data_IF_338353869608
#
_entry.id   IF_338353869608
#
_cell.length_a   1.000
_cell.length_b   1.000
_cell.length_c   1.000
_cell.angle_alpha   90.00
_cell.angle_beta   90.00
_cell.angle_gamma   90.00
#
_symmetry.space_group_name_H-M   'P 1'
#
loop_
_entity.id
_entity.type
_entity.pdbx_description
1 polymer ?
#
# COMPACT_ATOMS: atom_id res chain seq x y z
N UNK A 1 0.55 -9.10 11.67
CA UNK A 1 1.83 -7.70 10.36
C UNK A 1 1.92 -6.83 11.55
N UNK A 2 2.68 -5.66 10.80
CA UNK A 2 3.13 -4.70 11.56
C UNK A 2 2.16 -3.97 12.10
N UNK A 3 2.41 -2.39 12.78
CA UNK A 3 1.46 -1.72 13.07
C UNK A 3 0.11 -1.53 12.29
N UNK A 4 -1.09 -1.09 12.92
CA UNK A 4 -2.55 -0.58 12.27
C UNK A 4 -2.22 0.82 10.80
N UNK A 5 -2.86 0.28 9.50
CA UNK A 5 -2.16 0.83 8.53
C UNK A 5 -2.88 2.33 9.08
N UNK A 6 -2.08 3.20 8.51
CA UNK A 6 -2.65 4.95 8.73
C UNK A 6 -2.70 5.56 7.07
N UNK A 7 -2.07 5.10 6.27
CA UNK A 7 -1.94 5.79 5.10
C UNK A 7 -1.92 4.25 3.88
N UNK A 8 -2.17 4.43 2.78
CA UNK A 8 -2.18 4.04 1.41
C UNK A 8 -1.13 4.62 0.41
N UNK A 9 -0.75 4.02 0.00
CA UNK A 9 0.26 4.39 -1.21
C UNK A 9 0.08 3.44 -2.60
N UNK A 10 -0.75 3.74 -3.24
CA UNK A 10 -0.30 2.59 -4.53
C UNK A 10 0.87 3.49 -5.39
N UNK A 11 1.45 2.25 -6.18
CA UNK A 11 2.78 2.62 -6.58
C UNK A 11 2.43 1.44 -8.07
N UNK A 12 3.76 1.54 -8.67
CA UNK A 12 4.04 0.54 -9.94
C UNK A 12 5.25 0.09 -9.87
N UNK A 13 5.47 -1.14 -10.33
CA UNK A 13 6.61 -1.73 -10.17
C UNK A 13 6.89 -2.88 -11.74
N UNK A 14 7.72 -2.52 -12.79
CA UNK A 14 7.49 -3.39 -13.84
C UNK A 14 6.52 -3.75 -14.24
N UNK A 15 5.39 -2.37 -14.52
CA UNK A 15 3.90 -2.78 -15.19
C UNK A 15 2.88 -3.32 -14.17
N UNK A 16 3.39 -3.71 -13.25
CA UNK A 16 2.49 -4.35 -11.96
C UNK A 16 2.18 -3.15 -10.89
N UNK A 17 1.12 -3.35 -10.57
CA UNK A 17 0.86 -2.05 -9.62
C UNK A 17 0.59 -3.15 -8.22
N UNK A 18 1.06 -1.76 -7.17
CA UNK A 18 0.91 -2.32 -5.97
C UNK A 18 0.62 -1.32 -5.17
N UNK A 19 0.33 -1.54 -4.23
CA UNK A 19 -0.49 -0.81 -2.81
C UNK A 19 0.17 -1.29 -1.26
N UNK A 20 0.73 0.16 -1.05
CA UNK A 20 1.44 0.06 -0.01
C UNK A 20 0.40 0.47 1.60
N UNK A 21 0.46 -0.32 2.53
CA UNK A 21 0.40 0.57 3.67
C UNK A 21 1.63 0.78 4.69
N UNK A 22 1.11 2.05 5.06
CA UNK A 22 2.42 2.58 5.71
C UNK A 22 1.55 2.29 7.27
N UNK A 23 2.21 2.40 8.45
CA UNK A 23 1.93 2.68 9.86
C UNK A 23 1.73 4.03 10.04
N UNK A 24 0.94 5.05 11.17
CA UNK A 24 1.62 6.26 11.55
C UNK A 24 2.51 6.88 11.61
N UNK A 25 3.54 6.03 12.15
CA UNK A 25 5.06 6.17 11.96
C UNK A 25 5.58 6.49 10.94
N UNK A 26 5.07 5.79 10.12
CA UNK A 26 6.42 5.62 8.89
C UNK A 26 5.84 6.57 7.82
N UNK A 27 4.37 7.07 8.07
CA UNK A 27 3.80 8.02 7.50
C UNK A 27 4.24 9.49 7.30
N UNK A 28 4.21 9.57 9.08
CA UNK A 28 4.77 10.86 9.80
C UNK A 28 6.55 11.08 9.04
N UNK A 29 7.13 10.07 8.89
CA UNK A 29 8.46 10.24 8.79
C UNK A 29 8.83 10.33 7.31
N UNK A 30 8.02 9.61 6.59
CA UNK A 30 7.99 10.19 5.09
C UNK A 30 7.53 11.91 4.78
N UNK A 31 6.32 12.30 5.30
CA UNK A 31 5.83 13.63 5.06
C UNK A 31 6.99 14.63 5.50
N UNK A 32 7.88 14.33 6.21
CA UNK A 32 9.22 15.31 6.58
C UNK A 32 10.30 15.60 5.64
N UNK A 33 10.22 14.52 4.94
CA UNK A 33 11.19 13.73 3.80
C UNK A 33 10.85 15.10 2.49
N UNK A 34 11.98 15.57 1.42
CA UNK A 34 12.02 16.05 0.28
C UNK A 34 11.46 15.38 -0.56
N UNK A 35 10.38 15.46 -0.78
CA UNK A 35 9.39 14.94 -2.29
C UNK A 35 10.56 13.86 -3.00
N UNK A 36 11.33 14.17 -3.22
CA UNK A 36 11.88 13.30 -4.14
C UNK A 36 12.71 12.24 -3.14
N UNK A 37 13.05 12.04 -2.07
CA UNK A 37 13.93 11.40 -1.35
C UNK A 37 12.37 10.28 -0.86
N UNK A 38 11.34 11.41 -0.44
CA UNK A 38 9.92 10.46 -0.01
C UNK A 38 9.94 9.53 -1.67
N UNK A 39 9.73 9.87 -2.69
CA UNK A 39 9.86 9.34 -3.37
C UNK A 39 10.46 7.67 -3.62
N UNK A 40 11.90 8.27 -3.41
CA UNK A 40 12.74 6.70 -3.65
C UNK A 40 11.92 5.73 -3.09
N UNK A 41 12.25 5.97 -1.69
CA UNK A 41 11.97 5.49 -0.26
C UNK A 41 10.66 4.74 -0.57
N UNK A 42 9.86 5.19 -1.29
CA UNK A 42 8.16 4.57 -1.68
C UNK A 42 8.39 3.49 -2.90
N UNK A 43 9.33 4.32 -3.76
CA UNK A 43 9.78 2.86 -4.50
C UNK A 43 10.68 2.14 -4.11
N UNK A 44 11.03 1.87 -3.67
CA UNK A 44 11.78 0.92 -2.86
C UNK A 44 11.12 -0.03 -1.73
N UNK A 45 10.24 0.55 -1.24
CA UNK A 45 8.91 -0.24 -0.44
C UNK A 45 8.51 -0.99 -1.62
N UNK A 46 7.84 -0.29 -2.61
CA UNK A 46 7.03 -0.85 -3.72
C UNK A 46 7.44 -2.15 -4.69
N UNK A 47 9.23 -2.03 -4.50
CA UNK A 47 10.12 -3.25 -4.97
C UNK A 47 9.97 -4.26 -3.87
N UNK A 48 10.27 -4.06 -2.67
CA UNK A 48 9.95 -5.11 -1.83
C UNK A 48 8.45 -5.73 -2.02
N UNK A 49 7.54 -4.95 -1.76
CA UNK A 49 6.04 -5.16 -1.78
C UNK A 49 5.73 -5.97 -3.06
N UNK A 50 6.72 -5.77 -3.80
CA UNK A 50 5.91 -6.37 -5.21
C UNK A 50 6.37 -8.39 -5.43
N UNK A 51 7.39 -7.99 -4.43
CA UNK A 51 8.05 -9.42 -3.99
C UNK A 51 7.52 -10.27 -2.94
N UNK A 52 6.94 -9.52 -1.91
CA UNK A 52 6.72 -9.89 -0.70
C UNK A 52 5.25 -11.06 -0.88
N UNK A 53 5.60 -12.42 -0.44
CA UNK A 53 4.28 -13.44 -0.30
C UNK A 53 4.79 -13.64 1.09
N UNK A 54 5.30 -12.98 2.32
CA UNK A 54 4.96 -13.48 3.53
C UNK A 54 3.96 -13.35 4.01
N UNK A 55 3.29 -12.32 3.82
CA UNK A 55 2.13 -11.35 4.10
C UNK A 55 3.06 -10.62 5.32
N UNK A 56 4.22 -10.26 5.61
CA UNK A 56 4.78 -9.88 6.76
C UNK A 56 4.45 -8.05 6.22
N UNK A 57 4.59 -7.48 5.43
CA UNK A 57 3.86 -6.50 5.13
C UNK A 57 2.38 -5.94 4.62
N UNK A 58 2.15 -5.12 4.86
CA UNK A 58 0.79 -4.43 4.80
C UNK A 58 0.99 -4.26 3.04
N UNK A 59 0.86 -5.27 2.21
CA UNK A 59 1.00 -5.44 0.53
C UNK A 59 0.06 -5.91 -0.41
N UNK A 60 -0.14 -5.35 -1.42
CA UNK A 60 -0.98 -5.85 -2.09
C UNK A 60 -0.60 -6.25 -3.78
N UNK A 61 -0.76 -6.95 -4.36
CA UNK A 61 -0.53 -6.49 -5.90
C UNK A 61 -1.48 -6.58 -6.91
N UNK A 62 -1.71 -6.10 -7.60
CA UNK A 62 -2.75 -5.64 -9.03
C UNK A 62 -1.88 -6.12 -10.29
N UNK A 63 -2.79 -6.19 -11.13
CA UNK A 63 -2.39 -6.35 -12.59
C UNK A 63 -1.48 -5.60 -13.51
N UNK A 64 -2.52 -3.98 -13.06
CA UNK A 64 -2.10 -2.64 -13.24
C UNK A 64 -1.89 -1.59 -12.03
N UNK A 65 -1.28 -0.62 -12.36
CA UNK A 65 -0.96 0.97 -11.48
C UNK A 65 -2.68 1.56 -11.32
N UNK A 66 -3.51 1.27 -12.36
CA UNK A 66 -4.74 1.67 -12.87
C UNK A 66 -6.00 1.19 -11.15
N UNK A 67 -5.80 -0.27 -11.26
CA UNK A 67 -6.04 -1.33 -10.66
C UNK A 67 -5.69 -1.31 -8.65
N UNK A 68 -4.50 -0.73 -8.66
CA UNK A 68 -4.15 -0.20 -7.70
C UNK A 68 -4.50 0.72 -6.91
N UNK A 69 -5.15 1.86 -7.77
CA UNK A 69 -5.42 2.98 -7.30
C UNK A 69 -7.17 2.85 -7.35
N UNK A 70 -7.59 2.36 -7.47
CA UNK A 70 -8.97 2.29 -7.79
C UNK A 70 -9.28 1.16 -5.87
N UNK A 71 -7.95 0.33 -5.77
CA UNK A 71 -8.24 -0.95 -4.37
C UNK A 71 -8.04 0.10 -3.51
N UNK A 72 -6.51 1.68 -3.59
CA UNK A 72 -6.57 2.74 -2.54
C UNK A 72 -7.91 3.51 -2.48
N UNK A 73 -8.77 3.56 -3.70
CA UNK A 73 -10.13 4.65 -3.34
C UNK A 73 -10.88 3.74 -2.41
N UNK A 74 -11.76 2.79 -3.11
CA UNK A 74 -12.23 1.80 -2.17
C UNK A 74 -11.96 1.62 -0.97
N UNK A 75 -10.74 1.51 -0.54
CA UNK A 75 -10.38 1.45 1.29
C UNK A 75 -10.56 2.90 1.70
N UNK A 76 -10.18 3.40 1.17
CA UNK A 76 -10.42 5.08 1.87
C UNK A 76 -12.28 5.09 1.75
N UNK A 77 -13.04 4.25 1.19
CA UNK A 77 -14.64 4.89 1.32
C UNK A 77 -15.18 4.16 1.96
N UNK A 78 -15.32 4.29 2.97
CA UNK A 78 -16.41 4.13 4.56
C UNK A 78 -17.07 3.28 4.12
N UNK A 79 -18.09 3.22 2.79
CA UNK A 79 -18.92 1.83 3.02
C UNK A 79 -18.07 0.91 2.41
N UNK A 80 -17.06 0.64 1.27
CA UNK A 80 -16.25 -0.26 0.60
C UNK A 80 -15.01 -0.68 1.58
N UNK A 81 -14.75 -0.05 2.62
CA UNK A 81 -13.31 -0.25 3.17
C UNK A 81 -13.14 -1.64 3.74
N UNK A 82 -14.60 -1.98 4.46
CA UNK A 82 -13.91 -3.48 5.29
C UNK A 82 -14.16 -4.26 3.60
N UNK A 83 -14.90 -4.48 3.39
CA UNK A 83 -14.94 -5.72 2.20
C UNK A 83 -13.69 -5.39 1.04
N UNK A 84 -12.97 -4.20 0.81
CA UNK A 84 -11.99 -4.16 -0.13
C UNK A 84 -11.10 -4.43 0.85
N UNK A 85 -10.71 -4.08 2.20
CA UNK A 85 -9.24 -4.79 3.10
C UNK A 85 -9.73 -6.51 3.37
N UNK A 86 -10.83 -6.77 3.61
CA UNK A 86 -11.01 -8.22 3.45
C UNK A 86 -10.15 -9.14 1.79
N UNK A 87 -10.81 -8.43 0.75
CA UNK A 87 -10.73 -9.13 -0.52
C UNK A 87 -9.52 -8.85 -0.62
N UNK A 88 -8.32 -8.17 -0.29
CA UNK A 88 -6.87 -8.08 -0.33
C UNK A 88 -5.83 -8.94 0.94
N UNK A 89 -6.89 -9.79 1.67
CA UNK A 89 -6.59 -9.89 2.83
C UNK A 89 -5.41 -9.41 3.66
N UNK A 90 -6.20 -8.30 3.96
CA UNK A 90 -5.38 -7.50 5.48
C UNK A 90 -6.22 -7.29 6.37
N UNK A 91 -7.93 -8.05 6.23
CA UNK A 91 -8.60 -8.64 7.44
C UNK A 91 -8.17 -9.64 7.18
N UNK A 92 -8.07 -10.64 7.97
CA UNK A 92 -9.02 -11.91 8.25
C UNK A 92 -10.27 -12.39 8.48
N UNK A 93 -10.99 -12.70 8.04
CA UNK A 93 -12.31 -12.59 8.83
C UNK A 93 -12.47 -13.33 10.37
#
# INVERSE_FOLDING_TARGET
MPAPVATLHPGEIHDIGVLIGLCARCARANDRLPHGTAQKRLNAAASLAASDTSGRYWTARFPDHGAAVLAAHLIGNQATATDALEAIGWLTP
#
